data_IF_015932343428
#
_entry.id   IF_015932343428
#
_cell.length_a   1.000
_cell.length_b   1.000
_cell.length_c   1.000
_cell.angle_alpha   90.00
_cell.angle_beta   90.00
_cell.angle_gamma   90.00
#
_symmetry.space_group_name_H-M   'P 1'
#
loop_
_entity.id
_entity.type
_entity.pdbx_description
1 polymer ?
#
# COMPACT_ATOMS: atom_id res chain seq x y z
N UNK A 1 28.93 3.57 41.42
CA UNK A 1 28.93 3.96 39.86
C UNK A 1 29.51 3.30 38.75
N UNK A 2 28.22 2.78 37.89
CA UNK A 2 28.51 2.60 36.35
C UNK A 2 27.25 2.72 35.16
N UNK A 3 27.23 3.67 34.57
CA UNK A 3 26.60 3.96 33.42
C UNK A 3 26.82 2.94 32.87
N UNK A 4 25.48 1.87 32.14
CA UNK A 4 25.22 1.34 30.88
C UNK A 4 24.79 2.08 29.82
N UNK A 5 25.62 2.19 28.60
CA UNK A 5 25.30 3.62 28.04
C UNK A 5 24.47 2.68 26.67
N UNK A 6 23.46 4.23 26.31
CA UNK A 6 22.30 3.83 25.52
C UNK A 6 22.82 3.95 23.88
N UNK A 7 22.58 2.61 23.65
CA UNK A 7 22.69 2.14 21.93
C UNK A 7 21.87 2.90 21.33
N UNK A 8 21.96 3.68 20.26
CA UNK A 8 20.73 3.98 19.35
C UNK A 8 20.32 3.19 17.78
N UNK A 9 21.03 1.80 17.88
CA UNK A 9 20.82 1.10 17.02
C UNK A 9 19.99 -0.08 17.23
N UNK A 10 19.16 -0.49 18.06
CA UNK A 10 17.97 -0.98 18.38
C UNK A 10 16.53 -1.04 18.37
N UNK A 11 16.28 0.48 17.96
CA UNK A 11 15.11 0.87 18.24
C UNK A 11 14.57 0.33 16.74
N UNK A 12 13.94 -1.08 16.38
CA UNK A 12 13.31 -1.40 15.81
C UNK A 12 11.94 -0.83 15.45
N UNK A 13 11.33 -0.22 13.85
CA UNK A 13 10.14 0.72 14.40
C UNK A 13 8.99 -0.07 14.68
N UNK A 14 8.07 0.65 14.91
CA UNK A 14 6.93 -0.27 15.83
C UNK A 14 5.96 -0.64 15.02
N UNK A 15 6.40 -2.17 14.75
CA UNK A 15 6.49 -3.14 13.61
C UNK A 15 6.19 -4.94 14.17
N UNK A 16 6.22 -5.16 15.63
CA UNK A 16 6.15 -6.49 16.11
C UNK A 16 5.84 -6.57 17.72
N UNK A 17 6.23 -5.42 18.40
CA UNK A 17 5.57 -5.39 19.76
C UNK A 17 3.97 -5.53 20.17
N UNK A 18 3.14 -5.04 19.33
CA UNK A 18 1.40 -4.97 19.15
C UNK A 18 1.16 -5.63 18.76
N UNK A 19 1.39 -6.69 17.39
CA UNK A 19 1.08 -8.02 17.29
C UNK A 19 1.33 -9.26 18.16
N UNK A 20 2.35 -8.88 18.83
CA UNK A 20 2.70 -10.21 19.48
C UNK A 20 2.33 -10.46 21.21
N UNK A 21 2.12 -9.04 21.93
CA UNK A 21 1.37 -8.76 23.09
C UNK A 21 0.04 -8.71 23.10
N UNK A 22 -0.85 -8.78 21.88
CA UNK A 22 -1.57 -9.32 21.55
C UNK A 22 -2.38 -10.78 21.93
N UNK A 23 -1.44 -11.54 21.24
CA UNK A 23 -1.44 -13.01 21.22
C UNK A 23 -0.96 -13.49 22.30
N UNK A 24 -0.70 -13.13 23.58
CA UNK A 24 0.21 -13.33 24.93
C UNK A 24 -1.01 -13.07 26.15
N UNK A 25 -2.11 -12.79 25.72
CA UNK A 25 -3.02 -12.38 26.78
C UNK A 25 -3.83 -14.11 27.38
N UNK A 26 -3.91 -13.74 28.57
CA UNK A 26 -4.36 -15.45 29.03
C UNK A 26 -5.21 -15.85 28.55
N UNK A 27 -6.65 -15.36 27.80
CA UNK A 27 -8.09 -16.10 27.25
C UNK A 27 -8.29 -15.32 26.17
N UNK A 28 -8.73 -16.60 25.27
CA UNK A 28 -8.90 -16.19 23.95
C UNK A 28 -10.00 -15.14 23.64
N UNK A 29 -9.58 -14.13 23.97
CA UNK A 29 -10.43 -13.26 23.77
C UNK A 29 -10.73 -11.71 22.25
N UNK A 30 -9.44 -12.30 21.55
CA UNK A 30 -9.70 -11.96 20.01
C UNK A 30 -10.78 -12.35 19.31
N UNK A 31 -11.58 -13.77 19.36
CA UNK A 31 -12.51 -14.28 18.59
C UNK A 31 -13.68 -13.47 18.54
N UNK A 32 -14.71 -12.50 19.91
CA UNK A 32 -15.39 -12.02 20.09
C UNK A 32 -16.28 -10.72 20.10
N UNK A 33 -15.39 -10.17 18.85
CA UNK A 33 -15.82 -8.42 18.33
C UNK A 33 -16.06 -8.47 17.05
N UNK A 34 -17.13 -9.11 16.67
CA UNK A 34 -17.44 -8.29 15.45
C UNK A 34 -18.14 -7.27 15.57
N UNK A 35 -17.27 -6.33 14.40
CA UNK A 35 -17.84 -5.15 13.08
C UNK A 35 -16.32 -4.61 13.33
N UNK A 36 -14.96 -4.92 13.45
CA UNK A 36 -13.99 -4.71 12.85
C UNK A 36 -12.92 -5.23 13.05
N UNK A 37 -13.27 -6.87 12.50
CA UNK A 37 -12.20 -8.08 12.25
C UNK A 37 -12.63 -8.54 10.72
N UNK A 38 -11.99 -8.40 9.89
CA UNK A 38 -12.35 -9.70 8.72
C UNK A 38 -11.06 -9.27 7.72
N UNK A 39 -9.68 -9.30 8.24
CA UNK A 39 -8.65 -9.91 7.76
C UNK A 39 -9.17 -11.60 7.79
N UNK A 40 -9.82 -12.33 6.69
CA UNK A 40 -10.64 -13.54 6.90
C UNK A 40 -9.80 -14.50 7.51
N UNK A 41 -9.61 -15.00 8.36
CA UNK A 41 -9.16 -16.44 8.88
C UNK A 41 -7.85 -17.30 8.05
N UNK A 42 -8.70 -17.72 6.98
CA UNK A 42 -7.91 -17.74 5.82
C UNK A 42 -7.12 -16.93 5.05
N UNK A 43 -7.62 -15.55 4.66
CA UNK A 43 -6.59 -14.60 4.14
C UNK A 43 -5.29 -14.14 4.71
N UNK A 44 -5.47 -13.70 6.39
CA UNK A 44 -4.20 -14.09 7.15
C UNK A 44 -2.94 -14.78 6.81
N UNK A 45 -3.65 -16.51 7.63
CA UNK A 45 -2.75 -17.20 7.47
C UNK A 45 -2.21 -17.44 6.28
N UNK A 46 -2.80 -17.37 5.00
CA UNK A 46 -1.99 -17.28 3.48
C UNK A 46 -1.24 -16.03 3.21
N UNK A 47 -2.04 -14.80 4.10
CA UNK A 47 -0.65 -13.66 3.77
C UNK A 47 0.73 -13.87 4.62
N UNK A 48 0.75 -14.63 5.91
CA UNK A 48 1.90 -15.12 6.36
C UNK A 48 2.63 -16.31 5.98
N UNK A 49 1.88 -16.99 5.01
CA UNK A 49 2.62 -18.23 4.21
C UNK A 49 2.60 -17.32 3.31
N UNK A 50 2.34 -16.85 2.02
CA UNK A 50 3.28 -16.20 1.61
C UNK A 50 4.27 -15.40 1.64
N UNK A 51 4.29 -14.76 2.63
CA UNK A 51 5.26 -14.03 2.84
C UNK A 51 6.94 -14.30 3.07
N UNK A 52 6.26 -16.11 3.89
CA UNK A 52 7.22 -16.62 4.17
C UNK A 52 7.72 -17.38 2.97
N UNK A 53 7.21 -18.00 1.97
CA UNK A 53 7.29 -18.44 0.78
C UNK A 53 8.32 -17.44 -0.35
N UNK A 54 8.10 -16.07 -0.43
CA UNK A 54 8.46 -15.07 -1.42
C UNK A 54 9.76 -14.27 -0.45
N UNK A 55 10.00 -14.61 0.74
CA UNK A 55 10.41 -13.70 1.67
C UNK A 55 12.07 -13.13 1.25
N UNK A 56 12.16 -14.26 0.08
CA UNK A 56 13.67 -14.17 -0.26
C UNK A 56 14.16 -13.34 -1.45
N UNK A 57 12.46 -13.02 -2.21
CA UNK A 57 12.40 -12.52 -3.65
C UNK A 57 11.94 -10.95 -3.43
N UNK A 58 11.41 -10.85 -2.22
CA UNK A 58 10.85 -9.26 -1.52
C UNK A 58 11.94 -8.70 -1.28
N UNK A 59 11.72 -7.00 -1.87
CA UNK A 59 13.08 -6.10 -1.63
C UNK A 59 14.24 -6.73 -2.76
N UNK A 60 14.28 -7.64 -3.74
CA UNK A 60 15.12 -7.32 -4.43
C UNK A 60 15.30 -6.51 -5.34
N UNK A 61 16.54 -6.22 -5.91
CA UNK A 61 16.91 -4.34 -6.03
C UNK A 61 16.06 -4.61 -7.80
N UNK A 62 15.14 -3.55 -8.04
CA UNK A 62 14.72 -3.96 -9.31
C UNK A 62 15.54 -3.07 -10.86
N UNK A 63 16.84 -3.51 -10.93
CA UNK A 63 17.84 -2.85 -11.97
C UNK A 63 17.04 -2.94 -12.93
N UNK A 64 16.17 -3.57 -14.24
CA UNK A 64 15.37 -2.96 -14.93
C UNK A 64 14.59 -1.84 -15.35
N UNK A 65 13.56 -1.81 -13.91
CA UNK A 65 12.86 -0.70 -13.90
C UNK A 65 13.41 0.17 -13.85
N UNK A 66 14.42 0.25 -12.88
CA UNK A 66 15.12 1.13 -12.25
C UNK A 66 15.66 2.15 -13.80
N UNK A 67 16.45 1.01 -14.45
CA UNK A 67 17.31 1.59 -16.00
C UNK A 67 15.84 2.30 -17.07
N UNK A 68 14.55 2.02 -16.60
CA UNK A 68 13.33 2.21 -17.55
C UNK A 68 13.16 3.60 -16.91
N UNK A 69 13.28 4.32 -15.63
CA UNK A 69 12.75 5.20 -15.21
C UNK A 69 14.09 6.39 -15.58
N UNK A 70 14.89 5.38 -15.27
CA UNK A 70 16.26 6.60 -15.88
C UNK A 70 16.58 7.30 -16.75
N UNK A 71 15.87 6.36 -17.90
CA UNK A 71 15.99 6.99 -19.29
C UNK A 71 14.75 7.32 -20.12
N UNK A 72 14.00 7.31 -18.98
CA UNK A 72 12.45 7.78 -20.14
C UNK A 72 11.87 8.74 -19.07
N UNK A 73 12.17 8.68 -17.64
CA UNK A 73 11.64 9.70 -16.54
C UNK A 73 10.65 9.18 -16.07
N UNK A 74 10.06 9.15 -14.34
CA UNK A 74 9.15 8.63 -13.52
C UNK A 74 8.03 8.51 -14.48
N UNK A 75 7.43 9.50 -14.81
CA UNK A 75 5.19 9.84 -14.72
C UNK A 75 5.60 9.37 -16.64
N UNK A 76 6.62 9.33 -17.01
CA UNK A 76 6.58 8.15 -18.22
C UNK A 76 6.16 6.11 -18.41
N UNK A 77 6.68 6.67 -17.36
CA UNK A 77 6.73 4.54 -17.14
C UNK A 77 6.34 4.07 -16.36
N UNK A 78 5.72 4.92 -15.23
CA UNK A 78 4.62 4.23 -13.70
C UNK A 78 3.11 4.62 -13.97
N UNK A 79 2.83 3.44 -14.04
CA UNK A 79 1.37 2.70 -14.78
C UNK A 79 1.09 2.05 -13.57
N UNK A 80 -0.20 1.71 -13.81
CA UNK A 80 -1.07 0.63 -12.87
C UNK A 80 -0.54 -0.58 -13.53
N UNK A 81 0.05 -1.75 -12.20
CA UNK A 81 -0.71 -3.09 -13.62
C UNK A 81 -1.31 -4.10 -13.28
N UNK A 82 -1.88 -3.66 -14.42
CA UNK A 82 -3.73 -4.37 -15.08
C UNK A 82 -3.48 -5.99 -15.30
N UNK A 83 -2.44 -6.59 -15.18
CA UNK A 83 -2.20 -7.82 -15.35
C UNK A 83 -1.58 -8.50 -14.08
N UNK A 84 -1.46 -7.89 -13.27
CA UNK A 84 -0.92 -8.42 -11.43
C UNK A 84 -1.73 -9.85 -11.07
N UNK A 85 -2.81 -9.31 -11.22
CA UNK A 85 -3.82 -10.81 -11.03
C UNK A 85 -4.03 -11.96 -12.03
N UNK A 86 -2.87 -11.94 -13.03
CA UNK A 86 -2.91 -13.03 -14.27
C UNK A 86 -1.57 -14.17 -13.74
N UNK A 87 -0.90 -13.63 -12.36
CA UNK A 87 -0.37 -15.19 -11.95
C UNK A 87 -1.28 -15.72 -11.12
N UNK A 88 -1.36 -16.82 -11.14
CA UNK A 88 -1.98 -17.74 -10.31
C UNK A 88 -1.67 -17.90 -9.03
N UNK A 89 -0.19 -17.47 -8.91
CA UNK A 89 0.12 -17.94 -7.41
C UNK A 89 -0.06 -16.42 -6.49
N UNK A 90 -0.65 -15.49 -6.92
CA UNK A 90 -0.84 -14.30 -6.63
C UNK A 90 -2.35 -13.83 -6.42
N UNK A 91 -2.93 -14.29 -7.26
CA UNK A 91 -4.19 -13.63 -7.39
C UNK A 91 -5.23 -14.03 -6.20
N UNK A 92 -6.48 -13.56 -6.19
CA UNK A 92 -7.28 -14.07 -5.20
C UNK A 92 -7.76 -15.54 -5.77
N UNK A 93 -7.86 -15.89 -4.32
CA UNK A 93 -8.21 -17.62 -5.29
C UNK A 93 -9.74 -17.79 -6.05
N UNK A 94 -10.66 -16.75 -5.89
CA UNK A 94 -12.27 -16.32 -6.44
C UNK A 94 -11.88 -15.89 -7.94
N UNK A 95 -10.41 -15.34 -8.19
CA UNK A 95 -10.50 -14.78 -9.27
C UNK A 95 -10.55 -15.34 -10.56
N UNK A 96 -11.78 -15.11 -11.35
CA UNK A 96 -11.74 -16.11 -12.61
C UNK A 96 -11.68 -15.13 -13.83
N UNK A 97 -11.59 -15.88 -14.70
CA UNK A 97 -12.46 -15.49 -16.50
C UNK A 97 -13.39 -14.95 -16.29
N UNK A 98 -14.54 -15.29 -15.85
CA UNK A 98 -15.84 -15.05 -15.52
C UNK A 98 -16.41 -14.19 -14.23
N UNK A 99 -15.38 -14.21 -13.50
CA UNK A 99 -15.20 -13.11 -12.35
C UNK A 99 -14.14 -12.00 -12.14
N UNK A 100 -13.46 -11.46 -13.71
CA UNK A 100 -12.44 -11.09 -13.24
C UNK A 100 -11.77 -9.97 -11.96
N UNK A 101 -11.56 -9.81 -11.09
CA UNK A 101 -11.51 -9.06 -9.86
C UNK A 101 -10.67 -8.12 -10.12
N UNK A 102 -10.57 -7.46 -11.04
CA UNK A 102 -9.79 -6.38 -11.97
C UNK A 102 -9.95 -5.90 -13.22
N UNK A 103 -10.54 -4.96 -13.68
CA UNK A 103 -10.45 -4.14 -14.90
C UNK A 103 -10.24 -3.08 -14.95
N UNK A 104 -9.30 -2.71 -16.44
CA UNK A 104 -8.89 -1.57 -16.59
C UNK A 104 -9.14 -0.81 -17.70
N UNK A 105 -10.20 0.15 -17.88
CA UNK A 105 -11.12 0.64 -18.82
C UNK A 105 -9.97 2.13 -19.49
N UNK A 106 -9.86 2.83 -19.22
CA UNK A 106 -8.49 4.07 -19.52
C UNK A 106 -6.99 3.53 -18.83
N UNK A 107 -6.46 3.58 -18.69
CA UNK A 107 -4.91 3.52 -18.21
C UNK A 107 -5.01 4.04 -17.13
N UNK A 108 -5.54 5.00 -16.02
CA UNK A 108 -6.17 5.51 -15.27
C UNK A 108 -7.00 5.48 -14.26
N UNK A 109 -7.88 4.16 -15.22
CA UNK A 109 -9.26 4.09 -14.53
C UNK A 109 -9.56 2.81 -14.41
N UNK A 110 -9.70 2.42 -12.68
CA UNK A 110 -9.89 1.38 -12.39
C UNK A 110 -11.28 0.66 -12.36
N UNK A 111 -11.34 -0.57 -11.94
CA UNK A 111 -12.86 -1.42 -11.72
C UNK A 111 -12.81 -2.25 -10.79
N UNK A 112 -12.71 -2.40 -9.95
CA UNK A 112 -12.98 -3.65 -8.89
C UNK A 112 -14.20 -4.64 -9.16
N UNK A 113 -13.99 -5.89 -9.18
CA UNK A 113 -14.91 -6.56 -8.95
C UNK A 113 -16.07 -6.00 -9.39
N UNK A 114 -15.78 -5.68 -11.22
CA UNK A 114 -17.13 -5.13 -12.41
C UNK A 114 -18.22 -6.00 -12.54
N UNK A 115 -17.92 -7.62 -12.12
CA UNK A 115 -19.21 -8.57 -11.93
C UNK A 115 -19.54 -8.68 -10.29
N UNK A 116 -20.44 -8.39 -9.97
CA UNK A 116 -20.62 -9.06 -8.61
C UNK A 116 -21.09 -10.35 -8.71
N UNK A 117 -20.69 -11.36 -7.71
CA UNK A 117 -20.63 -12.69 -8.33
C UNK A 117 -22.30 -12.81 -7.37
N UNK A 118 -22.77 -13.99 -8.28
CA UNK A 118 -24.34 -14.08 -7.48
C UNK A 118 -24.88 -15.62 -7.85
N UNK A 119 -25.05 -16.39 -6.67
CA UNK A 119 -24.98 -15.42 -4.91
C UNK A 119 -23.72 -15.92 -4.28
N UNK A 120 -23.95 -15.43 -3.66
CA UNK A 120 -22.28 -15.54 -2.61
C UNK A 120 -22.19 -14.81 -1.07
N UNK A 121 -22.29 -16.14 0.10
CA UNK A 121 -22.18 -15.41 0.91
C UNK A 121 -21.14 -14.38 1.55
N UNK A 122 -21.10 -13.93 2.59
CA UNK A 122 -19.88 -12.86 3.08
C UNK A 122 -18.74 -13.87 2.92
N UNK A 123 -17.86 -13.44 2.04
CA UNK A 123 -16.73 -14.01 1.90
C UNK A 123 -15.47 -13.15 1.54
N UNK A 124 -14.30 -13.57 2.09
CA UNK A 124 -12.97 -12.67 1.59
C UNK A 124 -12.75 -11.94 0.32
N UNK A 125 -13.28 -10.47 -0.25
CA UNK A 125 -12.96 -9.92 -1.37
C UNK A 125 -11.75 -8.83 -1.76
N UNK A 126 -10.63 -9.08 -0.48
CA UNK A 126 -9.83 -8.24 -0.51
C UNK A 126 -9.32 -8.77 -1.76
N UNK A 127 -8.65 -7.60 -2.64
CA UNK A 127 -7.95 -7.00 -3.66
C UNK A 127 -6.96 -5.92 -3.77
N UNK A 128 -5.82 -6.02 -3.75
CA UNK A 128 -4.73 -5.21 -4.16
C UNK A 128 -4.31 -5.22 -5.25
N UNK A 129 -4.48 -4.18 -5.94
CA UNK A 129 -3.18 -3.75 -6.86
C UNK A 129 -2.16 -2.80 -6.59
N UNK A 130 -0.84 -2.82 -7.62
CA UNK A 130 0.30 -2.07 -7.33
C UNK A 130 0.70 -1.73 -8.61
N UNK A 131 1.38 -0.50 -9.01
CA UNK A 131 2.05 -0.19 -9.48
C UNK A 131 3.29 -0.86 -10.24
N UNK A 132 3.43 -0.97 -11.49
CA UNK A 132 4.72 -1.22 -12.43
C UNK A 132 5.87 -0.99 -11.78
N UNK A 133 6.27 0.16 -10.90
CA UNK A 133 7.31 0.78 -10.86
C UNK A 133 7.69 1.46 -9.36
N UNK A 134 8.84 0.66 -8.69
CA UNK A 134 8.86 0.87 -6.86
C UNK A 134 9.29 2.35 -7.06
N UNK A 135 9.08 3.20 -5.61
CA UNK A 135 9.37 4.33 -5.43
C UNK A 135 10.93 4.34 -4.54
N UNK A 136 11.81 4.16 -4.97
CA UNK A 136 13.26 4.62 -4.50
C UNK A 136 13.78 5.64 -4.07
N UNK A 137 14.78 5.49 -3.51
CA UNK A 137 15.79 6.87 -3.07
C UNK A 137 16.66 7.79 -4.11
N UNK A 138 16.85 9.05 -4.35
CA UNK A 138 17.36 9.44 -5.27
C UNK A 138 18.89 9.03 -5.70
N UNK A 139 19.31 8.62 -4.83
CA UNK A 139 20.68 7.67 -5.04
C UNK A 139 20.61 6.09 -5.90
N UNK A 140 19.06 5.43 -5.49
CA UNK A 140 19.21 4.51 -6.00
C UNK A 140 18.81 4.61 -8.10
N UNK A 141 18.28 5.85 -8.14
CA UNK A 141 18.09 6.12 -10.00
C UNK A 141 19.13 6.86 -10.62
N UNK A 142 20.01 7.82 -9.81
CA UNK A 142 21.17 8.44 -9.74
C UNK A 142 22.36 8.14 -9.10
N UNK A 143 23.16 7.15 -9.21
CA UNK A 143 24.16 6.07 -8.52
C UNK A 143 25.39 6.95 -8.74
N UNK A 144 25.62 7.57 -9.35
CA UNK A 144 26.75 8.42 -9.79
C UNK A 144 26.78 10.02 -9.16
N UNK A 145 25.73 10.34 -8.81
CA UNK A 145 25.44 11.94 -8.01
C UNK A 145 25.79 12.01 -6.85
N UNK A 146 26.07 12.97 -6.45
CA UNK A 146 26.29 13.16 -5.35
C UNK A 146 25.05 13.65 -4.55
N UNK A 147 24.23 12.89 -3.64
CA UNK A 147 22.43 13.14 -3.13
C UNK A 147 22.90 13.05 -1.93
N UNK A 148 23.90 13.01 -1.00
CA UNK A 148 24.01 13.17 0.51
C UNK A 148 22.77 13.76 1.14
N UNK A 149 22.18 15.31 0.41
CA UNK A 149 21.38 16.07 0.80
C UNK A 149 20.43 16.30 0.52
N UNK A 150 20.26 15.73 -0.37
CA UNK A 150 18.65 15.71 -1.37
C UNK A 150 17.81 14.45 -1.11
N UNK A 151 17.06 15.13 -0.82
CA UNK A 151 15.38 14.45 -0.81
C UNK A 151 14.46 14.54 -1.81
N UNK A 152 13.37 12.83 -1.94
CA UNK A 152 12.65 12.80 -3.21
C UNK A 152 11.47 12.87 -2.84
N UNK A 153 10.80 13.49 -2.95
CA UNK A 153 8.75 12.75 -2.74
C UNK A 153 8.70 12.09 -3.98
N UNK A 154 7.69 10.64 -3.59
CA UNK A 154 7.01 10.23 -4.44
C UNK A 154 5.71 10.44 -4.25
N UNK A 155 4.51 10.46 -4.76
CA UNK A 155 3.56 10.78 -4.43
C UNK A 155 2.46 10.45 -5.83
N UNK A 156 1.05 9.75 -5.13
CA UNK A 156 0.24 9.95 -6.32
C UNK A 156 -1.29 9.95 -5.58
N UNK A 157 -2.25 9.92 -6.28
CA UNK A 157 -3.82 9.56 -5.95
C UNK A 157 -4.46 8.67 -6.12
N UNK A 158 -5.44 8.64 -5.79
CA UNK A 158 -6.64 8.07 -6.31
C UNK A 158 -7.87 8.91 -5.63
N UNK A 159 -8.50 8.91 -6.84
CA UNK A 159 -10.33 9.35 -6.39
C UNK A 159 -11.41 8.39 -6.43
N UNK A 160 -12.53 7.90 -5.63
CA UNK A 160 -13.28 7.42 -5.76
C UNK A 160 -14.41 7.67 -6.49
N UNK A 161 -14.33 7.53 -8.12
CA UNK A 161 -15.75 7.45 -9.06
C UNK A 161 -17.33 6.75 -8.34
N UNK A 162 -16.70 5.85 -7.70
CA UNK A 162 -18.30 5.16 -7.05
C UNK A 162 -17.73 4.00 -6.31
N UNK A 163 -18.67 3.13 -5.41
CA UNK A 163 -18.31 2.27 -4.38
C UNK A 163 -19.71 1.74 -4.36
N UNK A 164 -20.07 0.52 -4.14
CA UNK A 164 -20.72 -0.20 -3.79
C UNK A 164 -21.18 0.12 -1.99
N UNK A 165 -21.94 0.20 -1.68
CA UNK A 165 -22.22 0.60 0.37
C UNK A 165 -21.21 -0.81 0.81
N UNK A 166 -21.39 -0.22 2.25
CA UNK A 166 -20.15 -0.95 3.11
C UNK A 166 -18.62 -1.51 2.24
N UNK A 167 -18.40 -1.20 1.37
CA UNK A 167 -17.05 -1.34 0.68
C UNK A 167 -15.91 -0.53 1.25
N UNK A 168 -14.93 -1.21 1.83
CA UNK A 168 -13.74 -0.43 2.48
C UNK A 168 -12.44 -0.56 1.10
N UNK A 169 -12.22 0.35 1.14
CA UNK A 169 -10.76 0.60 0.28
C UNK A 169 -9.58 1.64 1.13
N UNK A 170 -8.70 1.18 0.29
CA UNK A 170 -7.49 1.80 0.89
C UNK A 170 -6.42 1.57 0.13
N UNK A 171 -5.44 2.72 0.50
CA UNK A 171 -4.15 3.67 -0.36
C UNK A 171 -3.12 3.87 0.32
N UNK A 172 -2.23 2.60 -0.18
CA UNK A 172 -0.62 2.84 0.70
C UNK A 172 0.21 2.48 -0.26
N UNK A 173 1.00 1.83 0.43
CA UNK A 173 2.98 1.13 -0.18
C UNK A 173 2.67 -0.49 -0.19
N UNK A 174 2.95 -0.94 -0.66
CA UNK A 174 3.29 -2.45 -0.38
C UNK A 174 5.26 -2.99 -1.33
N UNK A 175 5.66 -3.51 -0.67
CA UNK A 175 6.62 -4.64 -1.55
C UNK A 175 6.31 -5.03 -2.80
N UNK A 176 7.16 -5.81 -3.58
CA UNK A 176 6.70 -7.16 -4.36
C UNK A 176 7.68 -8.15 -4.04
N UNK A 177 7.02 -9.76 -4.22
CA UNK A 177 5.65 -9.90 -4.57
C UNK A 177 4.85 -9.57 -3.06
N UNK A 178 3.06 -8.90 -2.90
CA UNK A 178 2.72 -9.01 -1.81
C UNK A 178 1.23 -9.53 -2.47
N UNK A 179 0.89 -10.34 -1.50
CA UNK A 179 -0.01 -11.15 -1.28
C UNK A 179 -1.36 -10.51 -1.98
N UNK A 180 -1.84 -10.20 -2.94
CA UNK A 180 -2.67 -9.68 -3.55
C UNK A 180 -4.30 -9.58 -3.27
N UNK A 181 -4.60 -10.45 -2.81
CA UNK A 181 -5.93 -11.11 -1.89
C UNK A 181 -5.69 -10.72 -0.26
N UNK A 182 -5.20 -9.40 0.09
CA UNK A 182 -5.04 -9.11 1.53
C UNK A 182 -5.23 -7.55 0.67
N UNK A 183 -5.93 -6.64 1.66
CA UNK A 183 -5.52 -4.89 1.62
C UNK A 183 -4.38 -4.71 1.98
N UNK A 184 -4.21 -3.46 1.19
CA UNK A 184 -2.35 -2.97 1.79
C UNK A 184 -2.60 -2.26 3.32
N UNK A 185 -1.72 -2.54 3.64
CA UNK A 185 -1.15 -2.55 5.15
C UNK A 185 -1.32 -3.56 6.36
N UNK A 186 -2.19 -4.50 5.72
CA UNK A 186 -2.67 -5.42 6.40
C UNK A 186 -1.98 -6.76 6.54
N UNK A 187 -0.73 -6.61 5.83
CA UNK A 187 0.66 -8.18 5.30
C UNK A 187 1.69 -7.31 5.78
N UNK A 188 2.80 -7.97 6.10
CA UNK A 188 4.41 -7.72 6.23
C UNK A 188 4.52 -6.58 5.14
N UNK A 189 5.75 -6.16 5.11
CA UNK A 189 6.26 -4.91 4.13
C UNK A 189 5.40 -3.79 3.47
N UNK A 190 4.04 -3.41 4.29
CA UNK A 190 3.08 -2.61 3.73
C UNK A 190 2.90 -1.62 4.61
N UNK A 191 2.36 -0.59 3.99
CA UNK A 191 1.23 0.46 4.53
C UNK A 191 0.25 0.92 4.17
N UNK A 192 -0.85 0.76 4.46
CA UNK A 192 -2.28 1.69 4.40
C UNK A 192 -3.00 2.52 4.79
N UNK A 193 -3.75 3.36 4.51
CA UNK A 193 -4.62 4.28 5.00
C UNK A 193 -6.43 4.07 4.59
N UNK A 194 -7.48 3.46 5.17
CA UNK A 194 -8.58 2.44 5.35
C UNK A 194 -9.88 3.89 5.05
N UNK A 195 -10.55 3.66 4.32
CA UNK A 195 -11.51 4.76 4.26
C UNK A 195 -13.00 4.49 4.98
N UNK A 196 -12.98 3.51 5.77
CA UNK A 196 -14.16 3.28 7.03
C UNK A 196 -14.04 3.75 7.99
N UNK A 197 -12.81 3.58 8.57
CA UNK A 197 -12.39 4.19 9.71
C UNK A 197 -11.45 5.23 9.95
N UNK A 198 -10.77 5.89 8.99
CA UNK A 198 -9.53 6.41 8.70
C UNK A 198 -7.81 6.29 9.06
N UNK A 199 -8.31 4.99 9.51
CA UNK A 199 -6.75 4.23 10.34
C UNK A 199 -5.81 4.09 9.31
N UNK A 200 -4.48 3.92 10.10
CA UNK A 200 -3.13 3.76 9.10
C UNK A 200 -3.20 2.36 9.81
N UNK A 201 -2.41 1.83 8.93
CA UNK A 201 -1.61 0.26 9.27
C UNK A 201 -0.46 0.00 8.23
N UNK A 202 0.84 -0.44 9.21
CA UNK A 202 1.48 -0.67 9.15
C UNK A 202 2.08 -2.52 9.16
N UNK A 203 1.89 -3.05 8.73
CA UNK A 203 1.86 -4.60 8.88
C UNK A 203 1.28 -5.12 9.78
N UNK A 204 -0.02 -4.88 10.19
CA UNK A 204 -1.04 -5.15 11.21
C UNK A 204 -2.38 -5.45 10.24
N UNK A 205 -2.36 -6.42 10.77
CA UNK A 205 -3.76 -7.44 10.42
C UNK A 205 -4.78 -7.32 11.41
N UNK A 206 -5.19 -6.47 12.52
CA UNK A 206 -5.45 -6.18 13.25
C UNK A 206 -6.73 -5.21 13.40
N UNK A 207 -6.44 -3.80 14.15
CA UNK A 207 -7.54 -2.92 13.88
C UNK A 207 -6.34 -0.95 13.53
N UNK A 208 -5.48 -1.62 13.38
CA UNK A 208 -4.75 -0.04 12.80
C UNK A 208 -4.49 0.55 14.14
N UNK A 209 -3.79 2.13 13.28
CA UNK A 209 -3.68 3.21 14.65
C UNK A 209 -4.55 4.44 14.33
N UNK A 210 -5.14 5.00 15.05
CA UNK A 210 -6.22 6.46 14.94
C UNK A 210 -5.12 7.00 13.74
N UNK A 211 -5.31 8.12 12.71
CA UNK A 211 -4.61 8.52 12.02
C UNK A 211 -5.48 10.18 11.25
N UNK A 212 -6.60 9.63 10.59
CA UNK A 212 -7.68 10.82 9.66
C UNK A 212 -9.21 10.41 9.40
N UNK A 213 -9.61 10.99 8.94
CA UNK A 213 -11.09 10.63 8.76
C UNK A 213 -11.64 9.82 7.62
N UNK A 214 -12.55 9.22 7.93
CA UNK A 214 -13.22 8.42 6.64
C UNK A 214 -13.33 8.80 5.54
N UNK A 215 -13.25 8.81 4.46
CA UNK A 215 -13.03 8.44 2.97
C UNK A 215 -13.91 7.48 2.02
N UNK A 216 -14.55 8.32 1.10
CA UNK A 216 -15.10 7.55 0.39
C UNK A 216 -15.77 8.12 -1.14
N UNK A 217 -16.80 7.96 -1.98
CA UNK A 217 -16.80 8.66 -3.00
C UNK A 217 -17.07 9.87 -3.17
N UNK A 218 -16.51 10.33 -3.83
CA UNK A 218 -16.22 11.83 -4.33
C UNK A 218 -14.94 12.46 -4.31
N UNK A 219 -14.37 11.84 -2.82
CA UNK A 219 -12.98 12.76 -2.06
C UNK A 219 -11.87 11.50 -3.06
N UNK A 220 -10.83 12.35 -3.00
CA UNK A 220 -9.86 12.09 -3.55
C UNK A 220 -8.63 12.14 -2.21
N UNK A 221 -8.02 11.03 -2.25
CA UNK A 221 -6.52 10.59 -1.37
C UNK A 221 -5.78 10.64 -1.99
N UNK A 222 -4.43 11.24 -1.70
CA UNK A 222 -3.02 10.57 -1.69
C UNK A 222 -2.47 9.81 -0.75
N UNK A 223 -0.94 9.17 -1.30
CA UNK A 223 -0.07 8.95 -0.84
C UNK A 223 1.60 9.27 -1.11
N UNK A 224 1.93 9.78 -0.11
CA UNK A 224 3.45 10.28 -0.31
C UNK A 224 4.38 9.69 0.32
N UNK A 225 5.61 9.11 -0.14
CA UNK A 225 6.81 8.58 0.13
C UNK A 225 8.06 9.37 0.20
N UNK A 226 8.75 9.50 1.47
CA UNK A 226 10.23 10.07 1.38
C UNK A 226 11.21 9.01 1.51
N UNK A 227 11.50 8.52 0.59
CA UNK A 227 12.88 7.60 0.55
C UNK A 227 13.97 7.64 1.56
N UNK A 228 14.39 8.86 1.33
CA UNK A 228 15.76 8.69 2.01
C UNK A 228 15.57 9.34 3.63
N UNK A 229 14.37 9.17 4.58
CA UNK A 229 13.95 9.18 5.45
C UNK A 229 12.74 7.85 5.92
N UNK A 230 12.71 7.67 4.93
CA UNK A 230 11.09 7.14 5.49
C UNK A 230 10.08 7.06 5.26
N UNK A 231 9.69 8.27 5.61
CA UNK A 231 8.19 9.16 5.76
C UNK A 231 7.28 9.08 4.87
N UNK A 232 6.13 8.40 5.53
CA UNK A 232 4.86 8.30 4.66
C UNK A 232 4.11 8.89 5.32
N UNK A 233 3.35 9.58 4.39
CA UNK A 233 2.09 10.24 4.70
C UNK A 233 0.48 10.23 3.80
N UNK A 234 -0.63 10.53 4.12
CA UNK A 234 -1.62 10.72 3.05
C UNK A 234 -2.22 12.19 3.37
N UNK A 235 -2.97 12.45 2.05
CA UNK A 235 -3.60 13.73 1.65
C UNK A 235 -5.03 13.48 1.59
N UNK A 236 -5.82 13.93 2.54
CA UNK A 236 -7.38 13.87 1.44
C UNK A 236 -7.67 15.23 1.13
N UNK A 237 -8.46 15.31 0.03
CA UNK A 237 -9.11 16.30 -0.71
C UNK A 237 -7.90 17.87 -0.64
N UNK A 238 -6.90 17.15 -1.17
CA UNK A 238 -5.83 18.27 -1.56
C UNK A 238 -5.34 18.44 -0.15
N UNK A 239 -5.61 18.05 0.66
CA UNK A 239 -4.75 18.50 2.75
C UNK A 239 -3.92 17.37 2.93
N UNK A 240 -2.85 17.99 3.55
CA UNK A 240 -1.95 16.54 4.01
C UNK A 240 -2.96 16.22 5.84
N UNK A 241 -2.88 15.44 5.95
CA UNK A 241 -3.19 14.79 7.50
C UNK A 241 -2.37 15.09 7.90
N UNK A 242 -0.97 13.86 8.40
CA UNK A 242 -0.30 14.40 8.74
C UNK A 242 0.93 13.31 8.45
N UNK A 243 2.00 13.21 8.95
CA UNK A 243 2.69 11.63 8.52
C UNK A 243 2.58 10.34 9.58
N UNK A 244 1.76 9.75 8.42
CA UNK A 244 1.17 8.52 8.81
C UNK A 244 2.65 7.79 9.68
N UNK A 245 3.94 7.08 9.19
CA UNK A 245 4.93 6.48 9.47
C UNK A 245 6.12 7.39 9.02
N UNK A 246 6.87 6.59 9.92
CA UNK A 246 8.27 7.49 9.73
C UNK A 246 9.73 6.32 9.88
N UNK A 247 11.12 6.60 9.40
CA UNK A 247 11.97 5.33 9.69
C UNK A 247 11.43 4.13 8.98
N UNK A 248 10.81 4.31 7.47
CA UNK A 248 10.55 2.67 7.08
C UNK A 248 11.65 3.21 5.21
N UNK A 249 12.49 3.38 5.37
CA UNK A 249 13.60 3.34 4.53
C UNK A 249 14.03 2.31 3.71
N UNK A 250 13.53 0.33 4.72
CA UNK A 250 14.29 -0.39 4.45
C UNK A 250 13.99 -1.27 3.30
N UNK A 251 12.68 -0.73 2.49
CA UNK A 251 11.65 -1.87 1.80
C UNK A 251 11.69 -0.29 0.30
N UNK A 252 11.29 -1.61 -0.84
CA UNK A 252 11.40 -1.18 -2.29
C UNK A 252 9.85 -1.16 -2.74
N UNK A 253 9.37 -0.11 -1.77
CA UNK A 253 7.64 0.27 -2.43
C UNK A 253 7.43 0.35 -3.70
N UNK A 254 6.06 -0.30 -3.64
CA UNK A 254 5.19 0.41 -4.98
C UNK A 254 4.18 0.75 -4.12
N UNK A 255 3.59 1.98 -5.17
CA UNK A 255 2.07 2.68 -5.17
C UNK A 255 1.16 1.13 -5.18
N UNK A 256 0.35 1.48 -4.57
CA UNK A 256 -0.33 0.15 -3.82
C UNK A 256 -2.17 0.92 -3.59
N UNK A 257 -3.06 0.08 -4.45
CA UNK A 257 -4.52 0.39 -4.18
C UNK A 257 -5.36 -0.71 -4.00
N UNK A 258 -6.43 -0.97 -3.01
CA UNK A 258 -6.97 -1.85 -2.44
C UNK A 258 -8.39 -1.66 -2.48
N UNK A 259 -9.46 -2.51 -2.59
CA UNK A 259 -10.87 -2.68 -2.32
C UNK A 259 -10.95 -4.21 -1.63
N UNK A 260 -12.47 -4.33 -0.78
CA UNK A 260 -12.90 -5.43 -0.19
C UNK A 260 -14.01 -5.41 -1.38
N UNK A 261 -14.66 -5.34 -2.39
CA UNK A 261 -15.49 -4.95 -3.26
C UNK A 261 -15.79 -3.97 -4.44
N UNK A 262 -16.99 -3.80 -5.15
CA UNK A 262 -17.38 -3.43 -6.68
C UNK A 262 -17.06 -2.34 -6.09
N UNK A 263 -16.01 -1.36 -6.69
CA UNK A 263 -15.39 -0.51 -6.89
C UNK A 263 -15.04 0.05 -7.85
N UNK A 264 -15.10 1.58 -7.94
CA UNK A 264 -14.38 2.25 -9.53
C UNK A 264 -13.97 3.80 -9.02
N UNK A 265 -12.11 3.60 -9.62
CA UNK A 265 -11.23 4.60 -8.62
C UNK A 265 -10.62 4.99 -10.15
N UNK A 266 -9.99 6.24 -9.59
CA UNK A 266 -9.16 6.88 -10.89
C UNK A 266 -7.79 7.13 -10.08
N UNK A 267 -6.84 6.69 -10.56
CA UNK A 267 -5.42 6.62 -9.83
C UNK A 267 -4.95 7.60 -10.84
N UNK A 268 -3.58 8.89 -10.21
CA UNK A 268 -2.89 9.63 -10.47
C UNK A 268 -1.79 9.87 -10.89
N UNK A 269 -0.95 9.38 -10.52
CA UNK A 269 0.49 9.11 -10.56
C UNK A 269 1.66 10.56 -11.13
N UNK A 270 0.70 11.79 -11.41
CA UNK A 270 1.23 12.70 -11.72
C UNK A 270 1.16 13.38 -13.75
N UNK A 271 0.67 12.53 -14.20
CA UNK A 271 0.09 12.49 -15.81
C UNK A 271 -1.08 13.55 -15.46
N UNK A 272 -1.59 13.74 -14.48
CA UNK A 272 -2.73 14.91 -14.46
C UNK A 272 -2.25 15.78 -13.23
N UNK A 273 -2.59 17.18 -13.01
CA UNK A 273 -1.96 17.66 -11.81
C UNK A 273 -2.79 17.60 -10.55
N UNK A 274 -1.89 17.33 -9.71
CA UNK A 274 -2.72 16.52 -7.76
C UNK A 274 -3.39 17.69 -7.44
N UNK A 275 -4.22 17.14 -7.06
CA UNK A 275 -5.07 18.25 -5.93
C UNK A 275 -4.32 18.46 -4.64
N UNK A 276 -3.56 17.54 -4.54
CA UNK A 276 -2.27 18.30 -3.57
C UNK A 276 -1.24 18.75 -3.57
N UNK A 277 -0.69 20.21 -3.93
CA UNK A 277 0.41 20.86 -4.22
C UNK A 277 1.68 20.14 -3.48
N UNK A 278 1.86 19.09 -4.42
CA UNK A 278 3.56 18.44 -4.30
C UNK A 278 4.68 19.57 -3.95
N UNK A 279 5.58 19.51 -3.33
CA UNK A 279 6.75 20.11 -3.23
C UNK A 279 7.71 20.18 -4.25
N UNK A 280 8.83 21.18 -4.34
CA UNK A 280 9.52 20.88 -5.91
C UNK A 280 10.39 19.81 -5.30
N UNK A 281 10.41 18.78 -4.54
CA UNK A 281 11.01 17.73 -4.42
C UNK A 281 10.53 16.48 -5.01
N UNK A 282 9.28 16.75 -5.85
CA UNK A 282 8.66 15.48 -6.69
C UNK A 282 9.19 14.98 -7.05
N UNK A 283 9.52 13.51 -7.19
CA UNK A 283 9.95 12.64 -8.12
C UNK A 283 9.70 12.79 -9.64
N UNK A 284 8.44 12.57 -10.07
CA UNK A 284 8.26 13.37 -11.67
C UNK A 284 8.62 14.42 -11.95
N UNK A 285 9.17 14.60 -11.60
CA UNK A 285 10.38 16.06 -11.94
C UNK A 285 11.96 15.99 -11.82
N UNK A 286 12.11 15.07 -10.25
CA UNK A 286 13.33 14.84 -10.43
C UNK A 286 14.35 13.78 -10.87
N UNK A 287 13.46 12.37 -11.26
CA UNK A 287 14.11 11.77 -11.85
C UNK A 287 12.88 11.31 -12.98
#
# INVERSE_FOLDING_TARGET
MNRTQYDPQDDEPPSYDHAVQASLAPENIVHEYGKYQDASVDSFERGEMFTQAFRSQMDTFPHELVNQVTQHGLVHVLQLDAQIHGNHLFRHPKASLRCPPLRVNHPNQLIFWPQRPSPCPAEDWDITVQATHPYLSLSAYQPNKNTTDETVTHYFEMTVESSAPDVVLAIGLATQPYPLFRMVGWNKFSVGYHSDDGRKFCDDATGGQDYGPSWGVGDTVGCGYEPERGNIFFTLNGRMIDYAFVGLEKHHYFASVSADGPAQLRINYGQTPFMYTVGPTWAGTKI
#
